data_IF_367286569579
#
_entry.id   IF_367286569579
#
_cell.length_a   1.000
_cell.length_b   1.000
_cell.length_c   1.000
_cell.angle_alpha   90.00
_cell.angle_beta   90.00
_cell.angle_gamma   90.00
#
_symmetry.space_group_name_H-M   'P 1'
#
loop_
_entity.id
_entity.type
_entity.pdbx_description
1 polymer ?
#
# COMPACT_ATOMS: atom_id res chain seq x y z
N UNK A 1 -2.83 18.73 -4.09
CA UNK A 1 -2.35 17.48 -4.72
C UNK A 1 -1.37 17.74 -5.42
N UNK A 2 -0.34 16.81 -5.53
CA UNK A 2 0.66 16.69 -5.91
C UNK A 2 0.18 15.37 -7.45
N UNK A 3 0.28 15.61 -8.42
CA UNK A 3 0.25 14.43 -9.37
C UNK A 3 1.18 14.58 -10.30
N UNK A 4 1.41 13.61 -11.33
CA UNK A 4 2.85 13.68 -12.60
C UNK A 4 2.31 14.45 -12.86
N UNK A 5 1.29 14.60 -14.15
CA UNK A 5 0.62 15.34 -14.99
C UNK A 5 -0.27 16.09 -14.78
N UNK A 6 -0.51 17.17 -14.37
CA UNK A 6 -1.73 17.93 -14.13
C UNK A 6 -2.92 18.71 -15.12
N UNK A 7 -2.25 18.35 -16.50
CA UNK A 7 -2.94 18.25 -17.29
C UNK A 7 -3.98 17.13 -18.02
N UNK A 8 -3.28 16.15 -17.38
CA UNK A 8 -3.85 14.56 -18.24
C UNK A 8 -4.94 13.98 -17.21
N UNK A 9 -6.05 14.90 -18.35
CA UNK A 9 -7.57 14.40 -17.61
C UNK A 9 -8.20 13.08 -17.47
N UNK A 10 -7.21 12.29 -17.96
CA UNK A 10 -7.71 10.78 -17.49
C UNK A 10 -7.31 10.51 -16.11
N UNK A 11 -6.28 11.27 -15.69
CA UNK A 11 -5.96 10.93 -14.64
C UNK A 11 -6.40 11.99 -13.50
N UNK A 12 -6.59 12.98 -13.90
CA UNK A 12 -7.42 13.94 -12.37
C UNK A 12 -8.65 14.49 -12.88
N UNK A 13 -9.34 14.17 -13.98
CA UNK A 13 -10.75 14.61 -13.95
C UNK A 13 -11.68 13.72 -12.73
N UNK A 14 -11.36 12.53 -12.26
CA UNK A 14 -12.03 11.91 -11.19
C UNK A 14 -11.41 12.95 -9.58
N UNK A 15 -10.31 13.56 -9.85
CA UNK A 15 -10.33 14.33 -8.57
C UNK A 15 -11.70 15.58 -8.72
N UNK A 16 -11.31 16.48 -9.94
CA UNK A 16 -11.67 17.83 -10.17
C UNK A 16 -12.87 17.85 -9.92
N UNK A 17 -13.97 16.11 -10.36
CA UNK A 17 -15.24 15.88 -10.16
C UNK A 17 -15.89 16.09 -8.52
N UNK A 18 -14.48 15.57 -7.64
CA UNK A 18 -15.39 15.86 -6.00
C UNK A 18 -15.65 16.93 -5.89
N UNK A 19 -17.07 16.82 -4.58
CA UNK A 19 -17.32 17.68 -4.57
C UNK A 19 -17.12 19.00 -3.60
N UNK A 20 -16.89 20.48 -3.79
CA UNK A 20 -15.86 21.30 -3.29
C UNK A 20 -14.25 21.58 -3.87
N UNK A 21 -13.56 20.71 -4.96
CA UNK A 21 -12.61 20.49 -5.70
C UNK A 21 -12.32 21.62 -6.11
N UNK A 22 -13.28 22.37 -7.14
CA UNK A 22 -13.32 23.72 -7.51
C UNK A 22 -12.64 25.20 -6.58
N UNK A 23 -12.78 24.71 -5.42
CA UNK A 23 -12.38 25.72 -4.56
C UNK A 23 -11.15 25.44 -3.12
N UNK A 24 -11.18 24.01 -2.82
CA UNK A 24 -9.98 23.71 -2.26
C UNK A 24 -8.87 22.84 -2.98
N UNK A 25 -9.23 22.57 -4.14
CA UNK A 25 -8.03 21.42 -4.51
C UNK A 25 -7.66 22.42 -5.62
N UNK A 26 -6.17 22.11 -5.02
CA UNK A 26 -5.31 22.82 -5.92
C UNK A 26 -4.22 21.59 -6.21
N UNK A 27 -4.16 21.51 -7.69
CA UNK A 27 -2.69 20.48 -7.97
C UNK A 27 -1.65 21.17 -8.55
N UNK A 28 -0.47 20.24 -8.15
CA UNK A 28 0.42 20.65 -8.41
C UNK A 28 1.37 19.45 -8.84
N UNK A 29 2.03 19.94 -9.87
CA UNK A 29 3.15 19.01 -10.43
C UNK A 29 3.63 18.49 -10.12
N UNK A 30 4.61 17.18 -9.53
CA UNK A 30 5.94 16.51 -8.67
C UNK A 30 6.38 15.41 -9.63
N UNK A 31 7.39 15.37 -9.86
CA UNK A 31 7.93 13.58 -10.01
C UNK A 31 8.75 13.36 -8.79
N UNK A 32 8.46 12.20 -7.87
CA UNK A 32 8.76 11.28 -7.02
C UNK A 32 10.33 11.42 -7.00
N UNK A 33 11.28 10.92 -8.61
CA UNK A 33 12.12 11.11 -8.74
C UNK A 33 12.39 11.65 -9.75
N UNK A 34 13.26 13.22 -10.13
CA UNK A 34 13.48 13.74 -10.86
C UNK A 34 14.30 12.55 -12.00
N UNK A 35 14.15 11.70 -12.45
CA UNK A 35 15.09 11.02 -13.53
C UNK A 35 14.33 9.59 -13.99
N UNK A 36 14.66 8.89 -15.20
CA UNK A 36 13.49 8.34 -16.07
C UNK A 36 12.77 6.71 -15.41
N UNK A 37 11.81 6.34 -15.60
CA UNK A 37 10.40 5.14 -15.90
C UNK A 37 11.27 4.05 -14.79
N UNK A 38 9.58 3.94 -14.63
CA UNK A 38 9.61 2.67 -13.85
C UNK A 38 8.38 1.59 -14.10
N UNK A 39 9.51 0.12 -14.28
CA UNK A 39 8.74 -0.51 -15.04
C UNK A 39 8.66 -2.00 -14.39
N UNK A 40 7.43 -2.87 -14.29
CA UNK A 40 6.58 -4.03 -14.07
C UNK A 40 8.00 -4.99 -13.52
N UNK A 41 6.37 -5.28 -11.91
CA UNK A 41 6.55 -6.10 -10.19
C UNK A 41 7.00 -7.51 -10.94
N UNK A 42 7.22 -7.94 -11.94
CA UNK A 42 8.00 -9.21 -12.34
C UNK A 42 8.96 -9.39 -12.92
N UNK A 43 9.45 -8.83 -13.23
CA UNK A 43 11.16 -8.36 -13.59
C UNK A 43 12.17 -7.59 -13.26
N UNK A 44 11.48 -7.10 -11.92
CA UNK A 44 12.34 -5.72 -11.22
C UNK A 44 13.75 -6.52 -11.04
N UNK A 45 14.40 -5.33 -10.85
CA UNK A 45 15.96 -5.57 -10.55
C UNK A 45 15.84 -4.65 -9.11
N UNK A 46 16.41 -5.17 -8.00
CA UNK A 46 16.00 -4.24 -6.72
C UNK A 46 16.34 -3.17 -6.64
N UNK A 47 16.79 -2.80 -7.66
CA UNK A 47 17.37 -1.30 -7.67
C UNK A 47 16.30 -0.67 -7.76
N UNK A 48 15.42 -1.17 -9.37
CA UNK A 48 14.08 -0.27 -10.03
C UNK A 48 12.49 -0.27 -8.54
N UNK A 49 12.97 -0.99 -8.01
CA UNK A 49 11.92 -1.13 -6.63
C UNK A 49 12.26 -0.31 -5.19
N UNK A 50 13.69 -0.78 -4.87
CA UNK A 50 13.91 -0.55 -3.62
C UNK A 50 14.32 0.73 -3.24
N UNK A 51 15.57 1.25 -4.15
CA UNK A 51 16.11 3.09 -4.28
C UNK A 51 14.73 3.61 -4.49
N UNK A 52 14.02 3.80 -5.80
CA UNK A 52 12.76 4.61 -5.76
C UNK A 52 12.05 4.89 -4.67
N UNK A 53 11.61 3.82 -3.73
CA UNK A 53 10.65 3.95 -2.71
C UNK A 53 11.18 4.22 -1.34
N UNK A 54 12.66 4.25 -1.11
CA UNK A 54 13.64 4.58 -0.13
C UNK A 54 13.53 6.43 -0.58
N UNK A 55 14.14 6.62 -1.71
CA UNK A 55 14.36 8.04 -2.19
C UNK A 55 13.34 8.96 -2.67
N UNK A 56 12.28 8.72 -2.76
CA UNK A 56 10.91 9.40 -2.84
C UNK A 56 10.15 9.65 -1.51
N UNK A 57 10.71 8.61 -0.36
CA UNK A 57 9.84 8.73 0.75
C UNK A 57 10.97 9.90 1.58
N UNK A 58 12.41 9.64 1.13
CA UNK A 58 13.42 11.03 2.06
C UNK A 58 12.71 12.10 0.61
N UNK A 59 12.80 12.14 0.07
CA UNK A 59 12.62 13.41 -1.11
C UNK A 59 11.16 14.38 -0.30
N UNK A 60 10.15 13.48 0.24
CA UNK A 60 9.61 14.30 0.64
C UNK A 60 9.26 14.44 2.41
N UNK A 61 9.94 13.98 3.01
CA UNK A 61 10.25 14.18 4.51
C UNK A 61 11.48 15.05 4.51
N UNK A 62 12.12 15.31 3.53
CA UNK A 62 13.37 16.44 3.44
C UNK A 62 12.29 17.90 3.17
N UNK A 63 11.84 17.43 2.27
CA UNK A 63 10.80 18.76 2.27
C UNK A 63 9.90 19.40 3.04
N UNK A 64 9.47 18.24 4.07
CA UNK A 64 8.37 18.60 5.16
C UNK A 64 9.37 19.36 6.20
N UNK A 65 11.19 18.77 6.45
CA UNK A 65 11.76 19.12 7.55
C UNK A 65 12.01 20.32 7.14
N UNK A 66 12.00 20.94 6.00
CA UNK A 66 12.33 22.29 5.70
C UNK A 66 11.11 23.43 5.81
N UNK A 67 10.05 23.21 6.17
CA UNK A 67 8.87 23.36 6.06
C UNK A 67 8.22 23.76 7.77
N UNK A 68 8.38 24.85 8.27
CA UNK A 68 7.62 25.24 9.03
C UNK A 68 6.49 24.62 9.93
N UNK A 69 5.62 25.29 8.55
CA UNK A 69 4.16 25.01 8.75
C UNK A 69 3.77 23.43 9.06
N UNK A 70 4.73 22.94 8.71
CA UNK A 70 4.24 20.88 8.50
C UNK A 70 4.27 20.36 10.22
N UNK A 71 3.80 20.06 10.74
CA UNK A 71 3.52 20.05 12.03
C UNK A 71 3.54 18.27 12.32
N UNK A 72 3.38 17.59 11.47
CA UNK A 72 3.05 16.27 11.49
C UNK A 72 2.79 15.77 9.56
N UNK A 73 3.58 14.26 9.69
CA UNK A 73 3.85 14.02 8.67
C UNK A 73 2.87 12.45 8.95
N UNK A 74 1.59 11.62 8.00
CA UNK A 74 1.26 10.41 7.75
C UNK A 74 1.45 10.03 6.68
N UNK A 75 2.13 8.89 6.55
CA UNK A 75 2.84 8.34 5.78
C UNK A 75 1.68 6.75 5.39
N UNK A 76 1.19 6.59 4.33
CA UNK A 76 0.58 5.34 4.06
C UNK A 76 1.68 4.33 4.03
N UNK A 77 1.77 3.44 4.83
CA UNK A 77 2.73 2.24 4.85
C UNK A 77 2.16 0.90 4.13
N UNK A 78 2.37 -0.35 4.57
CA UNK A 78 1.43 -1.68 4.13
C UNK A 78 1.65 -2.73 4.92
N UNK A 79 1.65 -3.89 4.86
CA UNK A 79 1.37 -5.21 5.59
C UNK A 79 2.81 -5.62 5.07
N UNK A 80 3.21 -5.63 3.87
CA UNK A 80 4.23 -5.84 3.87
C UNK A 80 5.70 -5.39 4.57
N UNK A 81 5.91 -4.37 5.62
CA UNK A 81 6.60 -4.07 6.20
C UNK A 81 6.77 -4.72 7.63
N UNK A 82 5.12 -5.79 7.61
CA UNK A 82 5.10 -6.06 9.11
C UNK A 82 5.40 -7.99 9.13
N UNK A 83 4.48 -8.14 7.52
CA UNK A 83 4.28 -10.11 7.61
C UNK A 83 5.68 -10.58 6.96
N UNK A 84 7.00 -10.25 6.36
CA UNK A 84 7.84 -10.41 5.85
C UNK A 84 8.93 -11.44 7.39
N UNK A 85 8.46 -12.37 7.73
CA UNK A 85 9.36 -12.92 9.01
C UNK A 85 9.39 -14.18 8.87
N UNK A 86 10.34 -14.73 9.56
CA UNK A 86 10.76 -16.09 9.08
C UNK A 86 9.80 -17.34 9.98
N UNK A 87 9.69 -16.27 10.89
CA UNK A 87 8.47 -17.48 12.17
C UNK A 87 6.76 -17.24 11.78
N UNK A 88 6.70 -16.82 10.42
CA UNK A 88 4.96 -16.60 10.76
C UNK A 88 4.65 -18.53 10.33
N UNK A 89 4.84 -19.45 10.72
CA UNK A 89 4.64 -20.33 10.32
C UNK A 89 3.69 -20.97 11.51
N UNK A 90 3.58 -20.12 12.89
CA UNK A 90 2.52 -20.64 13.79
C UNK A 90 0.46 -20.30 13.25
N UNK A 91 -0.13 -20.88 13.44
CA UNK A 91 -1.23 -21.06 13.06
C UNK A 91 -2.32 -19.74 13.87
N UNK A 92 -1.60 -18.94 15.31
CA UNK A 92 -2.44 -18.60 16.40
C UNK A 92 -1.50 -16.94 16.67
N UNK A 93 -1.09 -16.91 15.79
CA UNK A 93 -0.05 -15.26 15.74
C UNK A 93 -0.57 -14.00 14.93
N UNK A 94 -1.09 -13.26 16.11
CA UNK A 94 -1.63 -12.03 15.61
C UNK A 94 -0.43 -10.88 15.41
N UNK A 95 -0.18 -10.20 14.20
CA UNK A 95 0.90 -9.70 13.75
C UNK A 95 0.07 -8.15 14.48
N UNK A 96 0.87 -7.62 14.90
CA UNK A 96 0.24 -5.79 15.82
C UNK A 96 1.45 -4.86 15.39
N UNK A 97 1.35 -4.06 16.12
CA UNK A 97 2.04 -2.24 15.16
C UNK A 97 3.77 -2.36 16.01
N UNK A 98 4.23 -3.92 17.09
CA UNK A 98 5.27 -4.14 17.44
C UNK A 98 5.85 -4.94 16.28
N UNK A 99 5.82 -5.66 15.27
CA UNK A 99 6.17 -6.43 14.05
C UNK A 99 6.39 -5.65 12.98
N UNK A 100 8.16 -6.11 12.57
CA UNK A 100 8.17 -5.77 11.64
C UNK A 100 9.27 -6.50 10.92
N UNK A 101 8.79 -6.56 9.37
CA UNK A 101 9.47 -7.24 8.46
C UNK A 101 10.95 -7.14 8.36
N UNK A 102 11.54 -8.69 8.45
CA UNK A 102 12.75 -8.47 8.39
C UNK A 102 13.66 -8.47 6.86
N UNK A 103 14.22 -7.52 6.81
CA UNK A 103 14.67 -7.00 5.54
C UNK A 103 15.98 -7.96 5.11
N UNK A 104 16.59 -8.70 5.53
CA UNK A 104 17.25 -9.58 5.19
C UNK A 104 16.39 -10.52 4.60
N UNK A 105 15.37 -11.42 4.98
CA UNK A 105 14.87 -12.21 4.87
C UNK A 105 14.27 -11.68 3.58
N UNK A 106 13.34 -10.55 3.34
CA UNK A 106 12.88 -10.74 2.05
C UNK A 106 14.33 -10.47 1.13
N UNK A 107 15.05 -9.82 1.19
CA UNK A 107 15.93 -9.76 0.34
C UNK A 107 16.42 -11.49 -0.38
N UNK A 108 16.77 -12.19 0.85
CA UNK A 108 17.57 -13.50 0.56
C UNK A 108 16.43 -14.30 -0.46
N UNK A 109 14.99 -13.80 -0.47
CA UNK A 109 13.40 -14.55 -0.48
C UNK A 109 13.66 -14.18 -2.39
N UNK A 110 14.44 -12.77 -2.80
CA UNK A 110 14.06 -11.32 -3.43
C UNK A 110 12.73 -11.02 -3.75
N UNK A 111 11.94 -11.01 -2.37
CA UNK A 111 10.97 -10.19 -2.52
C UNK A 111 11.14 -8.85 -2.11
N UNK A 112 11.33 -8.05 -3.46
CA UNK A 112 11.83 -6.94 -3.42
C UNK A 112 10.64 -5.67 -3.23
N UNK A 113 9.65 -6.35 -3.37
CA UNK A 113 8.62 -5.35 -3.24
C UNK A 113 8.54 -4.94 -1.33
N UNK A 114 8.40 -6.49 -0.88
CA UNK A 114 8.20 -6.25 0.93
C UNK A 114 9.40 -6.04 0.97
N UNK A 115 10.56 -6.00 0.59
CA UNK A 115 11.82 -5.03 1.13
C UNK A 115 11.57 -4.02 1.17
N UNK A 116 11.35 -2.93 -0.03
CA UNK A 116 11.74 -1.92 -0.46
C UNK A 116 10.17 -1.19 0.39
N UNK A 117 9.14 -1.67 0.52
CA UNK A 117 8.57 -1.28 1.42
C UNK A 117 8.84 -0.96 3.20
N UNK A 118 9.47 -2.25 3.69
CA UNK A 118 10.40 -2.29 4.78
C UNK A 118 10.93 -1.01 5.03
N UNK A 119 12.32 -1.21 4.04
CA UNK A 119 13.18 -0.22 3.98
C UNK A 119 12.86 1.05 3.81
N UNK A 120 11.61 1.86 2.82
CA UNK A 120 11.08 3.12 3.04
C UNK A 120 10.19 3.40 4.37
N UNK A 121 10.07 1.96 4.63
CA UNK A 121 9.45 3.06 6.81
C UNK A 121 10.92 2.79 7.60
N UNK A 122 11.73 1.67 7.18
CA UNK A 122 13.00 2.17 8.40
C UNK A 122 13.80 3.44 7.88
N UNK A 123 13.94 3.79 6.37
CA UNK A 123 14.29 5.22 6.11
C UNK A 123 13.29 6.42 6.99
N UNK A 124 11.95 6.25 6.46
CA UNK A 124 11.36 7.03 7.24
C UNK A 124 11.51 7.65 8.60
N UNK A 125 11.37 6.33 9.25
CA UNK A 125 11.38 6.68 11.06
C UNK A 125 12.73 6.80 11.74
N UNK A 126 14.15 6.59 10.86
CA UNK A 126 15.33 7.24 11.01
C UNK A 126 15.69 9.12 11.15
N UNK A 127 14.97 8.94 9.81
CA UNK A 127 15.06 10.53 9.05
C UNK A 127 13.83 11.36 10.65
N UNK A 128 13.15 10.72 10.48
CA UNK A 128 12.43 11.53 11.06
C UNK A 128 12.63 11.83 12.90
N UNK A 129 12.67 11.18 13.35
CA UNK A 129 13.76 10.60 14.70
C UNK A 129 15.03 11.61 14.70
N UNK A 130 15.50 11.85 13.99
CA UNK A 130 17.18 12.58 13.35
C UNK A 130 16.66 14.09 13.30
N UNK A 131 15.35 14.51 12.60
CA UNK A 131 15.00 16.02 12.58
C UNK A 131 13.50 16.36 13.28
N UNK A 132 13.35 15.15 14.09
CA UNK A 132 12.08 15.99 15.11
C UNK A 132 11.06 16.06 14.40
N UNK A 133 10.61 15.21 13.30
CA UNK A 133 9.46 15.17 12.51
C UNK A 133 8.47 14.42 13.52
N UNK A 134 7.05 14.77 13.90
CA UNK A 134 6.19 13.97 14.14
C UNK A 134 5.72 12.94 13.04
N UNK A 135 5.63 11.57 13.07
CA UNK A 135 5.85 10.55 12.27
C UNK A 135 4.53 9.89 12.51
N UNK A 136 3.46 9.61 11.75
CA UNK A 136 2.72 8.28 11.95
C UNK A 136 2.82 7.89 10.79
N UNK A 137 2.49 6.22 10.85
CA UNK A 137 2.24 5.16 10.01
C UNK A 137 0.57 4.75 9.70
N UNK A 138 -0.36 4.49 8.79
CA UNK A 138 -1.04 4.31 8.80
C UNK A 138 -0.96 2.69 8.06
N UNK A 139 -0.98 1.57 8.08
CA UNK A 139 -0.28 0.29 7.57
C UNK A 139 -1.44 -0.34 7.17
N UNK A 140 -1.90 -0.12 5.68
CA UNK A 140 -2.72 -1.15 5.01
C UNK A 140 -2.40 -2.52 4.98
N UNK A 141 -3.43 -2.99 5.28
CA UNK A 141 -3.53 -4.70 5.22
C UNK A 141 -4.15 -5.27 3.78
N UNK A 142 -4.85 -4.32 2.89
CA UNK A 142 -5.43 -4.73 1.62
C UNK A 142 -4.52 -5.69 0.58
N UNK A 143 -4.30 -6.56 0.41
CA UNK A 143 -3.35 -7.28 -0.18
C UNK A 143 -3.97 -6.41 -1.87
N UNK A 144 -2.99 -6.17 -2.96
CA UNK A 144 -3.51 -6.01 -4.34
C UNK A 144 -4.41 -7.03 -5.21
N UNK A 145 -3.83 -8.28 -4.45
CA UNK A 145 -4.09 -9.55 -5.03
C UNK A 145 -5.89 -9.28 -4.44
N UNK A 146 -6.37 -8.65 -3.85
CA UNK A 146 -8.14 -8.41 -3.63
C UNK A 146 -8.77 -8.23 -4.84
N UNK A 147 -8.29 -6.91 -5.27
CA UNK A 147 -8.73 -6.62 -6.73
C UNK A 147 -8.88 -7.79 -8.26
N UNK A 148 -8.20 -8.56 -8.48
CA UNK A 148 -8.20 -9.73 -9.21
C UNK A 148 -8.88 -10.60 -8.55
N UNK A 149 -9.58 -10.71 -7.38
CA UNK A 149 -10.72 -11.99 -7.07
C UNK A 149 -11.65 -11.20 -7.19
N UNK A 150 -11.65 -9.62 -7.04
CA UNK A 150 -13.17 -9.32 -7.53
C UNK A 150 -13.76 -9.07 -9.17
N UNK A 151 -12.57 -9.02 -10.18
CA UNK A 151 -12.54 -8.54 -11.44
C UNK A 151 -12.79 -9.74 -11.83
N UNK A 152 -12.19 -10.59 -12.03
CA UNK A 152 -11.95 -11.89 -12.48
C UNK A 152 -12.93 -13.28 -12.10
N UNK A 153 -12.95 -13.56 -10.12
CA UNK A 153 -12.92 -14.62 -9.71
C UNK A 153 -12.26 -15.21 -9.32
N UNK A 154 -10.99 -15.16 -9.83
CA UNK A 154 -9.67 -15.90 -9.86
C UNK A 154 -8.78 -15.61 -8.31
N UNK A 155 -8.79 -16.36 -7.70
CA UNK A 155 -7.54 -16.37 -6.49
C UNK A 155 -6.58 -16.07 -7.43
N UNK A 156 -5.27 -15.03 -6.71
CA UNK A 156 -4.08 -14.30 -7.07
C UNK A 156 -2.91 -14.97 -6.74
N UNK A 157 -3.37 -16.18 -5.73
CA UNK A 157 -2.68 -17.18 -4.79
C UNK A 157 -3.00 -18.50 -5.45
N UNK A 158 -1.78 -19.60 -5.62
CA UNK A 158 -2.09 -20.99 -5.79
C UNK A 158 -2.42 -21.35 -4.50
N UNK A 159 -3.25 -21.44 -3.79
CA UNK A 159 -3.33 -22.17 -2.48
C UNK A 159 -4.30 -22.25 -1.09
N UNK A 160 -5.22 -20.80 -1.84
CA UNK A 160 -6.06 -20.94 -0.63
C UNK A 160 -5.79 -19.97 0.55
N UNK A 161 -5.24 -18.95 0.07
CA UNK A 161 -4.90 -17.29 1.20
C UNK A 161 -5.93 -16.85 1.59
N UNK A 162 -5.27 -16.45 2.75
CA UNK A 162 -5.70 -15.37 3.84
C UNK A 162 -6.30 -14.24 3.31
N UNK A 163 -7.26 -13.86 2.73
CA UNK A 163 -7.38 -12.49 2.21
C UNK A 163 -7.76 -11.35 3.66
N UNK A 164 -7.06 -9.93 3.64
CA UNK A 164 -7.08 -9.29 4.41
C UNK A 164 -7.47 -8.15 4.13
N UNK A 165 -9.05 -7.57 4.69
CA UNK A 165 -9.47 -6.48 3.38
C UNK A 165 -10.27 -5.13 4.80
N UNK A 166 -9.90 -3.94 4.56
CA UNK A 166 -10.30 -3.00 5.19
C UNK A 166 -11.10 -2.21 4.10
N UNK A 167 -11.94 -1.64 3.95
CA UNK A 167 -12.65 -0.57 3.31
C UNK A 167 -12.16 0.88 2.65
N UNK A 168 -11.79 1.32 1.97
CA UNK A 168 -10.71 2.68 1.57
C UNK A 168 -11.46 3.48 1.98
N UNK A 169 -12.27 3.78 2.55
CA UNK A 169 -13.07 4.74 3.29
C UNK A 169 -12.80 4.84 4.62
N UNK A 170 -12.26 3.80 5.30
CA UNK A 170 -11.89 3.17 6.64
C UNK A 170 -10.05 3.60 6.69
N UNK A 171 -9.62 3.67 5.40
CA UNK A 171 -8.10 3.81 5.39
C UNK A 171 -8.14 5.43 4.89
N UNK A 172 -9.19 6.14 4.21
CA UNK A 172 -9.12 7.35 4.67
C UNK A 172 -9.45 8.40 5.40
N UNK A 173 -10.40 7.63 6.44
CA UNK A 173 -10.74 8.28 7.64
C UNK A 173 -9.58 8.08 8.37
N UNK A 174 -8.70 6.92 8.83
CA UNK A 174 -7.63 6.81 9.56
C UNK A 174 -6.61 7.81 9.52
N UNK A 175 -6.51 8.00 8.52
CA UNK A 175 -5.09 9.16 7.86
C UNK A 175 -5.61 10.66 7.89
N UNK A 176 -7.27 11.25 8.38
CA UNK A 176 -7.29 12.18 8.81
C UNK A 176 -7.56 12.38 10.42
N UNK A 177 -7.78 10.92 11.01
CA UNK A 177 -7.85 10.87 12.14
C UNK A 177 -6.25 11.03 12.78
N UNK A 178 -5.21 10.19 12.61
CA UNK A 178 -3.94 10.14 12.65
C UNK A 178 -3.68 11.35 12.63
N UNK A 179 -4.31 11.99 11.53
CA UNK A 179 -3.19 13.79 11.73
C UNK A 179 -4.34 14.71 12.48
N UNK A 180 -5.23 13.99 12.93
CA UNK A 180 -6.21 15.27 13.73
C UNK A 180 -6.01 15.21 15.03
N UNK A 181 -5.78 13.74 15.70
CA UNK A 181 -6.09 13.47 16.64
C UNK A 181 -4.26 13.94 17.66
N UNK A 182 -4.19 15.06 18.57
CA UNK A 182 -2.89 15.38 18.87
C UNK A 182 -1.91 14.48 19.78
N UNK A 183 -3.22 13.20 20.37
CA UNK A 183 -2.15 12.17 21.09
C UNK A 183 -2.02 11.00 19.96
N UNK A 184 -2.11 10.47 18.93
CA UNK A 184 -2.27 9.74 18.02
C UNK A 184 -0.36 9.85 17.93
N UNK A 185 -0.01 8.79 17.50
CA UNK A 185 1.00 8.19 17.49
C UNK A 185 2.30 6.96 17.05
N UNK A 186 2.81 6.48 16.20
CA UNK A 186 3.68 5.25 16.12
C UNK A 186 2.68 4.60 15.18
N UNK A 187 2.73 3.36 14.68
CA UNK A 187 2.19 2.44 13.31
C UNK A 187 -0.01 2.30 14.03
N UNK A 188 -0.24 2.02 12.95
CA UNK A 188 -1.81 1.99 13.39
C UNK A 188 -2.09 0.16 11.87
N UNK A 189 -2.25 -0.46 12.39
CA UNK A 189 -2.61 -1.84 11.50
C UNK A 189 -4.39 -1.40 11.20
N UNK A 190 -4.61 -1.27 10.11
CA UNK A 190 -5.91 -1.10 9.24
C UNK A 190 -6.22 -2.46 8.86
N UNK A 191 -7.18 -3.51 9.52
CA UNK A 191 -7.83 -4.49 9.24
C UNK A 191 -9.39 -4.96 9.46
N UNK A 192 -9.99 -4.59 8.56
CA UNK A 192 -11.47 -4.69 8.38
C UNK A 192 -12.07 -6.22 8.58
N UNK A 193 -11.85 -6.55 7.59
CA UNK A 193 -12.13 -8.07 7.66
C UNK A 193 -10.81 -9.15 7.34
N UNK A 194 -10.93 -10.24 7.62
CA UNK A 194 -10.06 -11.34 7.41
C UNK A 194 -10.85 -12.98 7.52
N UNK A 195 -10.33 -13.63 5.92
CA UNK A 195 -11.26 -14.69 5.70
C UNK A 195 -10.28 -15.35 4.33
N UNK A 196 -10.61 -16.89 4.74
CA UNK A 196 -9.94 -17.59 3.70
C UNK A 196 -10.95 -17.29 2.61
N UNK A 197 -10.27 -17.32 1.47
CA UNK A 197 -9.87 -17.08 -0.35
C UNK A 197 -11.46 -17.86 -0.51
N UNK A 198 -12.15 -18.64 0.09
CA UNK A 198 -13.09 -19.38 -0.07
C UNK A 198 -14.88 -19.26 0.28
N UNK A 199 -14.09 -17.95 1.67
CA UNK A 199 -15.06 -17.69 1.96
C UNK A 199 -15.59 -16.54 1.91
N UNK A 200 -14.86 -15.70 0.50
CA UNK A 200 -14.77 -14.18 0.19
C UNK A 200 -15.39 -14.78 -1.16
N UNK A 201 -15.09 -15.79 -1.46
CA UNK A 201 -15.71 -16.29 -3.34
C UNK A 201 -17.08 -16.49 -2.50
N UNK A 202 -17.48 -17.38 -1.47
CA UNK A 202 -18.93 -17.39 -1.33
C UNK A 202 -19.55 -16.51 -0.70
N UNK A 203 -19.14 -15.14 -0.37
CA UNK A 203 -19.83 -14.20 -0.11
C UNK A 203 -20.18 -13.45 -1.64
N UNK A 204 -19.00 -13.39 -2.25
CA UNK A 204 -18.82 -12.35 -3.67
C UNK A 204 -19.75 -13.76 -4.46
N UNK A 205 -20.10 -14.83 -4.87
CA UNK A 205 -21.23 -15.66 -5.42
C UNK A 205 -22.62 -15.38 -5.12
N UNK A 206 -22.68 -14.90 -3.61
CA UNK A 206 -24.37 -14.82 -3.00
C UNK A 206 -24.71 -13.29 -3.19
N UNK A 207 -24.14 -12.32 -3.31
CA UNK A 207 -23.67 -11.01 -3.50
C UNK A 207 -24.00 -10.59 -5.42
N UNK A 208 -23.54 -11.68 -6.06
CA UNK A 208 -23.20 -11.28 -7.71
C UNK A 208 -23.13 -12.94 -8.51
N UNK A 209 -24.44 -13.47 -8.45
CA UNK A 209 -25.02 -14.89 -8.83
C UNK A 209 -24.42 -14.43 -10.23
N UNK A 210 -23.65 -13.62 -11.38
CA UNK A 210 -22.91 -13.86 -12.41
C UNK A 210 -22.11 -14.43 -12.56
N UNK A 211 -21.26 -14.37 -11.38
CA UNK A 211 -19.93 -15.01 -11.11
C UNK A 211 -20.13 -16.18 -11.11
N UNK A 212 -21.19 -16.98 -10.86
CA UNK A 212 -21.59 -18.79 -11.07
C UNK A 212 -20.84 -18.94 -12.11
N UNK A 213 -20.10 -19.91 -12.64
CA UNK A 213 -19.80 -20.85 -13.42
C UNK A 213 -18.21 -20.49 -13.89
N UNK A 214 -17.22 -19.84 -13.10
CA UNK A 214 -16.04 -19.78 -12.90
C UNK A 214 -15.17 -20.49 -11.81
N UNK A 215 -15.21 -22.42 -12.07
CA UNK A 215 -15.13 -23.02 -11.18
C UNK A 215 -13.45 -22.90 -11.54
N UNK A 216 -12.88 -23.57 -10.55
CA UNK A 216 -11.28 -23.52 -10.39
C UNK A 216 -11.32 -24.83 -11.27
N UNK A 217 -10.56 -24.10 -12.40
CA UNK A 217 -8.98 -24.98 -13.46
C UNK A 217 -7.68 -24.80 -12.71
N UNK A 218 -6.60 -25.55 -12.09
CA UNK A 218 -5.61 -25.25 -11.45
C UNK A 218 -4.81 -25.57 -12.47
N UNK A 219 -4.49 -24.49 -13.70
CA UNK A 219 -3.31 -24.45 -14.68
C UNK A 219 -3.13 -23.37 -15.22
N UNK A 220 -1.30 -22.97 -15.13
CA UNK A 220 -0.42 -22.22 -15.60
C UNK A 220 -0.81 -20.90 -15.80
N UNK A 221 0.12 -20.11 -15.26
CA UNK A 221 0.50 -18.36 -15.59
C UNK A 221 -0.28 -18.38 -17.32
N UNK A 222 -1.14 -17.61 -17.87
CA UNK A 222 -1.43 -16.72 -19.32
C UNK A 222 -1.65 -15.74 -18.43
N UNK A 223 -0.96 -14.49 -19.00
CA UNK A 223 -0.95 -12.90 -19.14
C UNK A 223 -2.47 -12.74 -19.24
N UNK A 224 -2.99 -11.83 -18.48
CA UNK A 224 -3.42 -10.21 -18.74
C UNK A 224 -3.76 -9.39 -17.69
N UNK A 225 -3.27 -8.03 -17.54
CA UNK A 225 -2.77 -7.07 -16.49
C UNK A 225 -3.87 -6.23 -16.29
N UNK A 226 -3.87 -5.72 -14.85
CA UNK A 226 -4.67 -4.71 -14.08
C UNK A 226 -3.61 -4.59 -13.14
N UNK A 227 -3.39 -2.98 -12.96
CA UNK A 227 -1.75 -2.31 -12.55
C UNK A 227 -2.95 -1.51 -10.69
N UNK A 228 -2.68 -2.01 -9.35
CA UNK A 228 -2.53 -0.89 -8.56
C UNK A 228 -1.46 -0.81 -8.20
N UNK A 229 -1.08 0.23 -7.93
CA UNK A 229 0.11 0.85 -7.24
C UNK A 229 -0.17 1.26 -5.48
N UNK A 230 0.37 1.35 -4.87
CA UNK A 230 0.34 1.76 -3.31
C UNK A 230 1.56 2.17 -3.70
N UNK A 231 1.41 3.41 -2.63
CA UNK A 231 2.62 4.51 -2.56
C UNK A 231 3.79 3.75 -1.93
#
# INVERSE_FOLDING_TARGET
>A
MLVKHAEDTSKVDHLLGLDGSNERLHLFEAELLEEQSLILLLMVVKEELVDPAVKGTLNVLRSCAKSPSVRRVVITSSTASVICTKNMSTPRVVADETWYSDSEFCEQRKDWYRLSKTLAEQAAWKFAKENGIDLLLIINYTEVCTLSLFDEGKEASSGGGIYRLVDVRDVANAHILAFEVPSANGRYCLVGANGYSSLVLKILQKLYPSIQGRTYEPTSLKNNTVYLISF
#
